data_IF_329737275884
#
_entry.id   IF_329737275884
#
_cell.length_a   1.000
_cell.length_b   1.000
_cell.length_c   1.000
_cell.angle_alpha   90.00
_cell.angle_beta   90.00
_cell.angle_gamma   90.00
#
_symmetry.space_group_name_H-M   'P 1'
#
loop_
_entity.id
_entity.type
_entity.pdbx_description
1 polymer ?
#
# COMPACT_ATOMS: atom_id res chain seq x y z
N UNK A 1 -39.35 47.49 28.61
CA UNK A 1 -39.82 46.89 27.48
C UNK A 1 -39.10 46.77 26.40
N UNK A 2 -37.64 46.99 25.95
CA UNK A 2 -36.83 46.23 24.98
C UNK A 2 -36.54 45.19 25.25
N UNK A 3 -36.07 44.35 26.22
CA UNK A 3 -35.58 43.06 26.32
C UNK A 3 -36.50 42.04 25.70
N UNK A 4 -37.95 42.29 25.25
CA UNK A 4 -38.77 41.32 25.45
C UNK A 4 -38.86 41.24 23.85
N UNK A 5 -38.43 42.56 23.04
CA UNK A 5 -38.43 42.38 21.69
C UNK A 5 -37.35 41.73 20.59
N UNK A 6 -36.27 41.50 21.78
CA UNK A 6 -34.76 40.99 21.02
C UNK A 6 -34.56 39.73 20.69
N UNK A 7 -35.64 38.74 21.86
CA UNK A 7 -35.38 37.30 21.52
C UNK A 7 -35.87 37.02 20.08
N UNK A 8 -37.14 37.33 19.64
CA UNK A 8 -37.65 36.91 18.68
C UNK A 8 -37.18 37.03 17.40
N UNK A 9 -36.10 38.43 17.29
CA UNK A 9 -35.35 38.45 15.86
C UNK A 9 -34.00 37.76 16.17
N UNK A 10 -33.41 37.84 17.26
CA UNK A 10 -31.99 36.67 17.44
C UNK A 10 -32.47 35.34 16.92
N UNK A 11 -34.11 35.00 17.12
CA UNK A 11 -34.64 33.61 16.88
C UNK A 11 -34.93 33.76 15.43
N UNK A 12 -35.70 34.61 14.67
CA UNK A 12 -35.27 34.81 12.93
C UNK A 12 -34.11 34.91 12.36
N UNK A 13 -33.17 35.29 13.15
CA UNK A 13 -31.99 35.23 12.19
C UNK A 13 -31.13 33.91 12.41
N UNK A 14 -31.07 33.08 13.38
CA UNK A 14 -30.83 32.27 14.17
C UNK A 14 -31.22 31.04 13.17
N UNK A 15 -32.78 31.36 12.19
CA UNK A 15 -33.92 30.05 11.39
C UNK A 15 -32.93 30.27 10.45
N UNK A 16 -33.30 31.73 9.98
CA UNK A 16 -32.42 31.83 8.67
C UNK A 16 -30.72 31.39 8.58
N UNK A 17 -30.18 31.89 9.73
CA UNK A 17 -28.47 30.91 9.44
C UNK A 17 -28.54 29.34 8.88
N UNK A 18 -30.00 28.99 9.46
CA UNK A 18 -29.67 27.28 9.58
C UNK A 18 -30.27 26.76 8.27
N UNK A 19 -31.27 27.95 7.57
CA UNK A 19 -31.98 27.62 6.44
C UNK A 19 -30.82 27.16 5.32
N UNK A 20 -30.20 29.01 5.35
CA UNK A 20 -28.89 29.08 4.53
C UNK A 20 -28.01 28.04 4.54
N UNK A 21 -27.36 27.62 5.49
CA UNK A 21 -26.30 26.65 5.94
C UNK A 21 -26.84 24.96 5.47
N UNK A 22 -27.96 24.45 5.89
CA UNK A 22 -28.97 23.65 4.85
C UNK A 22 -29.01 23.49 4.06
N UNK A 23 -28.97 24.75 3.08
CA UNK A 23 -29.37 24.77 1.49
C UNK A 23 -28.13 24.40 0.78
N UNK A 24 -26.82 24.99 1.59
CA UNK A 24 -25.58 25.08 1.11
C UNK A 24 -24.92 23.50 1.27
N UNK A 25 -25.22 22.89 1.85
CA UNK A 25 -24.94 21.36 2.37
C UNK A 25 -25.68 20.48 1.10
N UNK A 26 -27.05 20.86 1.37
CA UNK A 26 -27.49 20.24 0.07
C UNK A 26 -27.04 19.93 -0.92
N UNK A 27 -26.78 21.69 -1.41
CA UNK A 27 -26.00 21.68 -2.88
C UNK A 27 -24.55 20.87 -2.92
N UNK A 28 -23.97 20.61 -1.84
CA UNK A 28 -22.69 20.05 -1.85
C UNK A 28 -22.43 18.67 -1.93
N UNK A 29 -23.89 18.20 -1.35
CA UNK A 29 -23.75 16.56 -1.42
C UNK A 29 -24.59 16.15 -2.55
N UNK A 30 -25.53 17.19 -3.64
CA UNK A 30 -25.95 16.94 -4.98
C UNK A 30 -24.34 17.29 -6.04
N UNK A 31 -23.62 18.04 -5.46
CA UNK A 31 -22.52 17.84 -6.21
C UNK A 31 -21.39 16.93 -6.20
N UNK A 32 -21.32 16.15 -4.93
CA UNK A 32 -20.78 14.99 -4.58
C UNK A 32 -21.15 13.68 -5.24
N UNK A 33 -22.57 13.91 -5.10
CA UNK A 33 -23.15 13.01 -5.63
C UNK A 33 -23.47 12.53 -7.40
N UNK A 34 -23.08 14.10 -8.20
CA UNK A 34 -23.06 14.07 -9.11
C UNK A 34 -21.55 13.51 -9.80
N UNK A 35 -20.83 13.94 -9.16
CA UNK A 35 -19.54 13.47 -9.86
C UNK A 35 -18.99 12.18 -9.43
N UNK A 36 -19.42 11.30 -8.12
CA UNK A 36 -20.02 10.21 -8.14
C UNK A 36 -20.47 9.34 -9.41
N UNK A 37 -21.85 9.56 -9.65
CA UNK A 37 -22.46 8.87 -10.90
C UNK A 37 -21.77 9.18 -12.27
N UNK A 38 -20.70 10.46 -12.53
CA UNK A 38 -19.39 10.36 -13.07
C UNK A 38 -18.66 9.66 -13.54
N UNK A 39 -18.39 9.32 -12.56
CA UNK A 39 -17.29 8.37 -12.40
C UNK A 39 -17.59 6.66 -12.17
N UNK A 40 -18.75 6.63 -12.10
CA UNK A 40 -19.44 5.20 -11.90
C UNK A 40 -19.99 4.91 -13.50
N UNK A 41 -20.33 5.89 -13.89
CA UNK A 41 -20.63 5.85 -15.91
C UNK A 41 -19.37 5.56 -16.41
N UNK A 42 -18.42 6.46 -15.79
CA UNK A 42 -17.05 6.22 -16.42
C UNK A 42 -16.48 4.62 -16.27
N UNK A 43 -16.24 3.82 -15.33
CA UNK A 43 -16.39 2.25 -14.61
C UNK A 43 -16.93 1.89 -15.23
N UNK A 44 -18.53 2.08 -15.38
CA UNK A 44 -19.27 0.69 -16.42
C UNK A 44 -19.36 0.89 -17.81
N UNK A 45 -18.57 2.32 -18.47
CA UNK A 45 -18.14 2.29 -19.91
C UNK A 45 -17.10 1.32 -20.31
N UNK A 46 -15.62 1.55 -19.51
CA UNK A 46 -14.73 0.46 -19.13
C UNK A 46 -15.16 -1.03 -18.75
N UNK A 47 -15.80 -1.29 -18.00
CA UNK A 47 -16.14 -2.69 -18.17
C UNK A 47 -17.26 -3.29 -19.25
N UNK A 48 -18.11 -2.42 -19.79
CA UNK A 48 -18.61 -2.77 -20.97
C UNK A 48 -17.54 -3.07 -22.40
N UNK A 49 -16.71 -2.67 -22.47
CA UNK A 49 -15.51 -2.63 -23.22
C UNK A 49 -14.67 -3.79 -23.16
N UNK A 50 -14.24 -3.47 -21.61
CA UNK A 50 -13.61 -5.20 -21.65
C UNK A 50 -14.73 -6.43 -21.76
N UNK A 51 -15.63 -6.20 -21.11
CA UNK A 51 -16.82 -7.62 -21.97
C UNK A 51 -16.95 -7.23 -23.48
N UNK A 52 -17.23 -6.46 -24.13
CA UNK A 52 -17.13 -6.91 -25.50
C UNK A 52 -15.69 -7.13 -26.31
N UNK A 53 -14.88 -7.11 -25.40
CA UNK A 53 -13.64 -7.76 -25.89
C UNK A 53 -13.92 -9.43 -25.47
N UNK A 54 -14.09 -9.64 -24.41
CA UNK A 54 -14.16 -11.46 -23.90
C UNK A 54 -15.37 -11.76 -24.66
N UNK A 55 -16.13 -11.54 -25.96
CA UNK A 55 -16.69 -12.70 -26.17
C UNK A 55 -16.27 -12.81 -28.02
N UNK A 56 -15.09 -12.35 -27.93
CA UNK A 56 -14.40 -13.19 -29.08
C UNK A 56 -13.59 -14.39 -28.69
N UNK A 57 -14.25 -15.57 -28.91
CA UNK A 57 -13.97 -16.53 -28.97
C UNK A 57 -12.35 -16.77 -29.90
N UNK A 58 -11.58 -18.39 -29.59
CA UNK A 58 -10.62 -17.83 -28.97
C UNK A 58 -9.21 -18.55 -30.44
N UNK A 59 -8.86 -17.75 -30.77
CA UNK A 59 -7.03 -18.00 -31.59
C UNK A 59 -6.07 -18.44 -30.54
N UNK A 60 -5.82 -19.38 -30.42
CA UNK A 60 -4.23 -19.84 -30.42
C UNK A 60 -3.22 -18.97 -30.16
N UNK A 61 -2.94 -18.39 -29.01
CA UNK A 61 -1.96 -17.19 -28.81
C UNK A 61 -1.56 -17.82 -27.10
N UNK A 62 -0.21 -17.86 -27.01
CA UNK A 62 0.57 -18.21 -25.68
C UNK A 62 0.01 -17.32 -24.74
N UNK A 63 -0.43 -18.49 -23.39
CA UNK A 63 -1.18 -18.19 -22.54
C UNK A 63 -0.75 -16.55 -21.97
N UNK A 64 -1.25 -15.43 -22.25
CA UNK A 64 -1.14 -14.43 -21.34
C UNK A 64 -1.53 -14.23 -20.15
N UNK A 65 -1.60 -15.52 -19.56
CA UNK A 65 -1.62 -15.79 -17.90
C UNK A 65 -0.03 -15.81 -17.52
N UNK A 66 0.72 -16.41 -18.05
CA UNK A 66 1.90 -16.23 -17.75
C UNK A 66 2.35 -15.34 -17.87
N UNK A 67 2.52 -14.75 -18.73
CA UNK A 67 3.22 -13.08 -18.98
C UNK A 67 2.55 -11.90 -18.31
N UNK A 68 1.22 -12.39 -17.93
CA UNK A 68 0.81 -11.53 -16.35
C UNK A 68 1.16 -12.09 -15.45
N UNK A 69 1.58 -13.17 -14.55
CA UNK A 69 1.84 -13.85 -13.53
C UNK A 69 3.30 -12.83 -13.81
N UNK A 70 3.85 -13.20 -15.08
CA UNK A 70 5.44 -12.83 -15.00
C UNK A 70 5.69 -11.35 -14.77
N UNK A 71 4.63 -10.34 -15.08
CA UNK A 71 4.43 -8.85 -14.75
C UNK A 71 4.47 -8.41 -13.29
N UNK A 72 3.01 -9.80 -12.73
CA UNK A 72 2.87 -9.39 -11.66
C UNK A 72 4.11 -9.49 -10.73
N UNK A 73 4.38 -10.61 -10.46
CA UNK A 73 5.94 -11.00 -10.08
C UNK A 73 7.10 -10.06 -10.06
N UNK A 74 7.39 -9.37 -11.38
CA UNK A 74 8.55 -8.78 -11.55
C UNK A 74 8.19 -7.19 -11.01
N UNK A 75 6.34 -6.85 -11.01
CA UNK A 75 6.63 -5.77 -9.94
C UNK A 75 6.03 -5.64 -8.64
N UNK A 76 6.36 -7.12 -8.01
CA UNK A 76 6.32 -7.10 -6.80
C UNK A 76 7.64 -7.58 -6.55
N UNK A 77 8.52 -8.38 -6.83
CA UNK A 77 9.85 -7.82 -6.89
C UNK A 77 10.33 -6.59 -6.99
N UNK A 78 10.18 -5.86 -8.14
CA UNK A 78 10.66 -4.24 -8.14
C UNK A 78 9.79 -3.54 -6.86
N UNK A 79 9.07 -3.63 -6.50
CA UNK A 79 8.13 -3.24 -4.83
C UNK A 79 9.20 -3.52 -4.00
N UNK A 80 9.18 -4.85 -3.86
CA UNK A 80 10.34 -5.08 -2.50
C UNK A 80 11.46 -4.83 -2.48
N UNK A 81 12.16 -4.82 -3.65
CA UNK A 81 13.57 -3.95 -4.04
C UNK A 81 13.33 -2.41 -3.36
N UNK A 82 12.44 -1.87 -4.22
CA UNK A 82 12.26 -0.42 -4.46
C UNK A 82 11.45 0.38 -2.91
N UNK A 83 11.32 -0.65 -2.24
CA UNK A 83 10.93 -0.60 -0.91
C UNK A 83 11.12 1.04 -0.52
N UNK A 84 10.16 1.63 0.31
CA UNK A 84 9.98 2.82 0.74
C UNK A 84 11.93 3.26 1.87
N UNK A 85 12.73 4.27 1.66
CA UNK A 85 14.21 3.99 1.92
C UNK A 85 13.93 3.92 3.63
N UNK A 86 13.41 3.86 4.36
CA UNK A 86 13.17 3.46 5.90
C UNK A 86 13.25 2.19 6.03
N UNK A 87 12.96 1.19 5.06
CA UNK A 87 13.44 -0.56 5.52
C UNK A 87 14.81 -0.74 5.15
N UNK A 88 15.93 0.32 5.32
CA UNK A 88 17.33 0.19 5.40
C UNK A 88 17.57 -0.46 6.87
N UNK A 89 17.84 -1.84 7.01
CA UNK A 89 18.35 -2.80 8.10
C UNK A 89 18.87 -1.51 9.15
N UNK A 90 19.01 -1.53 10.51
CA UNK A 90 19.24 -0.99 11.43
C UNK A 90 21.25 -0.79 11.12
N UNK A 91 21.97 0.05 10.89
CA UNK A 91 23.31 -0.13 10.80
C UNK A 91 24.02 -1.57 11.14
N UNK A 92 23.63 -1.32 12.55
CA UNK A 92 23.50 -2.66 13.54
C UNK A 92 23.70 -3.85 12.44
N UNK A 93 22.84 -4.42 12.07
CA UNK A 93 22.54 -5.66 11.92
C UNK A 93 23.14 -5.75 10.74
N UNK A 94 23.86 -4.80 9.44
CA UNK A 94 24.81 -4.53 8.25
C UNK A 94 25.78 -5.29 8.61
N UNK A 95 26.23 -4.58 10.18
CA UNK A 95 27.53 -4.74 10.33
C UNK A 95 27.81 -6.51 11.18
N UNK A 96 26.54 -6.60 12.27
CA UNK A 96 25.96 -8.21 12.41
C UNK A 96 26.83 -8.71 10.78
N UNK A 97 26.25 -8.96 9.53
CA UNK A 97 26.47 -9.89 8.56
C UNK A 97 27.36 -9.91 8.34
N UNK A 98 28.13 -8.85 8.02
CA UNK A 98 29.51 -8.64 7.89
C UNK A 98 30.72 -9.67 8.35
N UNK A 99 30.57 -9.02 10.03
CA UNK A 99 31.20 -9.75 10.79
C UNK A 99 31.15 -11.33 10.80
N UNK A 100 29.65 -12.19 10.58
CA UNK A 100 29.42 -13.31 10.41
C UNK A 100 30.03 -13.51 9.08
N UNK A 101 30.20 -12.66 7.85
CA UNK A 101 30.90 -13.09 6.90
C UNK A 101 32.80 -13.60 7.23
N UNK A 102 33.25 -12.99 8.07
CA UNK A 102 34.63 -12.76 8.51
C UNK A 102 34.92 -14.12 8.98
N UNK A 103 33.80 -14.77 9.65
CA UNK A 103 34.12 -15.80 10.41
C UNK A 103 33.59 -16.27 11.54
N UNK A 104 33.29 -14.91 12.24
CA UNK A 104 33.02 -13.89 13.41
C UNK A 104 31.55 -14.70 14.48
N UNK A 105 31.88 -15.64 15.62
CA UNK A 105 30.69 -16.41 16.46
C UNK A 105 29.80 -15.53 16.74
N UNK A 106 28.33 -15.59 17.67
CA UNK A 106 27.75 -15.11 17.63
C UNK A 106 27.84 -14.21 18.97
N UNK A 107 28.88 -14.97 20.04
CA UNK A 107 29.10 -14.48 21.55
C UNK A 107 30.08 -13.20 20.66
N UNK A 108 31.30 -13.43 19.75
CA UNK A 108 32.11 -12.44 19.11
C UNK A 108 30.99 -11.10 19.04
N UNK A 109 30.42 -11.01 17.99
CA UNK A 109 29.36 -10.52 17.25
C UNK A 109 28.46 -9.67 18.16
N UNK A 110 27.66 -10.65 19.22
CA UNK A 110 27.31 -10.05 20.14
C UNK A 110 28.32 -9.16 21.40
N UNK A 111 29.57 -9.77 21.23
CA UNK A 111 30.01 -8.65 22.44
C UNK A 111 30.49 -7.48 21.80
N UNK A 112 30.62 -7.08 20.48
CA UNK A 112 31.17 -5.43 19.87
C UNK A 112 29.75 -5.13 19.63
N UNK A 113 28.92 -5.50 18.97
CA UNK A 113 27.88 -4.77 18.74
C UNK A 113 26.87 -4.32 19.73
N UNK A 114 27.36 -5.09 21.52
CA UNK A 114 26.28 -4.63 22.26
C UNK A 114 24.97 -5.16 21.94
N UNK A 115 24.98 -6.66 21.05
CA UNK A 115 23.21 -7.15 21.47
C UNK A 115 23.35 -8.29 22.76
N UNK A 116 21.93 -8.78 22.73
CA UNK A 116 21.93 -9.98 23.00
C UNK A 116 22.52 -11.21 22.61
N UNK A 117 23.19 -12.38 23.04
CA UNK A 117 23.67 -13.33 22.22
C UNK A 117 22.29 -14.22 21.63
N UNK A 118 21.40 -14.02 21.55
CA UNK A 118 20.05 -15.01 21.17
C UNK A 118 20.05 -14.14 19.59
N UNK A 119 19.86 -13.16 19.72
CA UNK A 119 19.99 -11.78 18.46
C UNK A 119 20.88 -11.97 17.59
N UNK A 120 22.42 -12.02 18.41
CA UNK A 120 23.40 -12.21 17.01
C UNK A 120 23.34 -14.02 16.64
N UNK A 121 22.50 -14.83 16.95
CA UNK A 121 22.24 -16.04 16.77
C UNK A 121 21.31 -16.16 15.71
N UNK A 122 20.60 -15.65 16.04
CA UNK A 122 19.02 -15.60 14.59
C UNK A 122 19.41 -14.83 13.79
N UNK A 123 20.52 -13.70 13.75
CA UNK A 123 20.76 -13.07 12.21
C UNK A 123 21.86 -13.96 11.45
N UNK A 124 22.82 -14.55 12.33
CA UNK A 124 23.56 -15.73 11.39
C UNK A 124 22.56 -16.54 10.78
N UNK A 125 21.69 -17.32 11.44
CA UNK A 125 20.73 -18.01 11.29
C UNK A 125 19.74 -17.85 10.02
N UNK A 126 19.06 -16.55 10.17
CA UNK A 126 18.53 -15.44 8.86
C UNK A 126 19.67 -15.88 7.89
N UNK A 127 20.60 -14.98 7.86
CA UNK A 127 21.81 -14.85 7.02
C UNK A 127 21.92 -15.77 6.07
N UNK A 128 22.53 -17.27 7.02
CA UNK A 128 22.32 -18.65 6.18
C UNK A 128 21.29 -18.96 5.63
N UNK A 129 20.31 -18.81 5.89
CA UNK A 129 19.09 -19.24 5.17
C UNK A 129 19.04 -18.62 3.72
N UNK A 130 18.71 -17.07 3.83
CA UNK A 130 19.02 -15.98 2.82
C UNK A 130 20.67 -16.72 1.45
N UNK A 131 21.53 -17.15 2.16
CA UNK A 131 22.66 -17.54 1.13
C UNK A 131 21.84 -19.45 0.87
N UNK A 132 21.38 -19.67 1.01
CA UNK A 132 20.64 -21.21 1.13
C UNK A 132 19.49 -20.90 -0.48
N UNK A 133 18.58 -19.93 -0.53
CA UNK A 133 17.78 -19.62 -0.97
C UNK A 133 17.62 -18.54 -2.36
N UNK A 134 18.84 -18.32 -3.29
CA UNK A 134 18.92 -17.82 -4.36
C UNK A 134 19.16 -18.70 -5.45
N UNK A 135 17.84 -19.28 -5.83
CA UNK A 135 17.88 -19.64 -7.38
C UNK A 135 18.35 -21.19 -7.74
N UNK A 136 18.78 -22.17 -6.96
CA UNK A 136 18.44 -23.62 -7.69
C UNK A 136 17.48 -24.21 -7.33
N UNK A 137 16.54 -23.84 -7.90
CA UNK A 137 14.98 -24.86 -8.19
C UNK A 137 14.57 -23.83 -9.58
N UNK A 138 15.36 -23.73 -10.28
CA UNK A 138 14.87 -23.23 -11.66
C UNK A 138 16.23 -23.55 -12.79
N UNK A 139 16.70 -24.24 -12.96
CA UNK A 139 17.43 -24.53 -14.21
C UNK A 139 17.70 -25.81 -13.83
N UNK A 140 17.24 -26.98 -14.11
CA UNK A 140 17.04 -28.19 -14.36
C UNK A 140 16.16 -29.06 -14.96
N UNK A 141 15.99 -28.77 -16.17
CA UNK A 141 15.23 -30.16 -17.02
C UNK A 141 14.38 -29.07 -18.44
#
# INVERSE_FOLDING_TARGET
>A
MTQLAIHPILLLICTLIAIGCSLTLALQLRRVKKNLSRCQTELTHITSTLDSTKNREPEEKPRPTEFIKTLEQATLKQRLEKGPAWRQPPEKYRYASALADQGMDAAGIAAVLQFPIEAAQQLIALKRAAQIDPATTQSDK
#
